data_IF_877735570443
#
_entry.id   IF_877735570443
#
_cell.length_a   1.000
_cell.length_b   1.000
_cell.length_c   1.000
_cell.angle_alpha   90.00
_cell.angle_beta   90.00
_cell.angle_gamma   90.00
#
_symmetry.space_group_name_H-M   'P 1'
#
loop_
_entity.id
_entity.type
_entity.pdbx_description
1 polymer ?
#
# COMPACT_ATOMS: atom_id res chain seq x y z
N UNK A 1 -30.01 -39.91 39.66
CA UNK A 1 -30.33 -40.19 37.68
C UNK A 1 -30.92 -39.29 37.65
N UNK A 2 -32.05 -38.21 37.83
CA UNK A 2 -32.58 -37.12 37.86
C UNK A 2 -31.43 -35.59 37.97
N UNK A 3 -31.19 -35.55 39.03
CA UNK A 3 -29.90 -34.61 39.02
C UNK A 3 -28.80 -34.61 38.81
N UNK A 4 -28.48 -36.32 38.20
CA UNK A 4 -27.23 -36.53 37.39
C UNK A 4 -27.30 -35.57 35.85
N UNK A 5 -28.77 -36.11 35.25
CA UNK A 5 -28.89 -35.65 34.11
C UNK A 5 -28.78 -33.54 33.92
N UNK A 6 -29.13 -33.33 35.35
CA UNK A 6 -29.35 -31.58 35.09
C UNK A 6 -27.98 -31.02 35.18
N UNK A 7 -27.15 -31.70 36.46
CA UNK A 7 -25.68 -31.44 36.19
C UNK A 7 -24.92 -31.79 34.96
N UNK A 8 -25.56 -32.74 33.90
CA UNK A 8 -24.44 -32.37 32.77
C UNK A 8 -24.90 -32.08 31.90
N UNK A 9 -26.23 -31.42 31.51
CA UNK A 9 -26.96 -30.31 30.96
C UNK A 9 -26.51 -29.16 31.09
N UNK A 10 -26.25 -28.43 32.83
CA UNK A 10 -25.56 -27.40 33.24
C UNK A 10 -24.28 -27.44 32.48
N UNK A 11 -23.74 -28.53 32.85
CA UNK A 11 -21.84 -28.64 32.54
C UNK A 11 -22.08 -28.21 30.92
N UNK A 12 -22.62 -29.10 30.28
CA UNK A 12 -22.94 -28.81 28.57
C UNK A 12 -22.95 -27.61 28.28
N UNK A 13 -23.83 -26.84 28.93
CA UNK A 13 -24.32 -25.37 28.82
C UNK A 13 -23.06 -24.06 29.06
N UNK A 14 -22.28 -24.58 29.79
CA UNK A 14 -21.30 -23.93 30.17
C UNK A 14 -19.90 -24.05 29.28
N UNK A 15 -19.62 -25.34 28.78
CA UNK A 15 -18.99 -25.45 27.69
C UNK A 15 -18.83 -24.82 26.36
N UNK A 16 -19.92 -24.40 26.32
CA UNK A 16 -20.51 -23.33 24.43
C UNK A 16 -19.98 -22.08 24.93
N UNK A 17 -19.66 -21.57 25.56
CA UNK A 17 -19.55 -20.07 26.16
C UNK A 17 -17.99 -19.50 25.46
N UNK A 18 -17.31 -20.17 25.41
CA UNK A 18 -16.23 -19.56 24.73
C UNK A 18 -15.21 -19.91 23.71
N UNK A 19 -15.96 -19.91 22.23
CA UNK A 19 -15.22 -19.67 21.44
C UNK A 19 -15.11 -18.17 20.83
N UNK A 20 -14.39 -17.41 21.60
CA UNK A 20 -14.06 -15.99 20.96
C UNK A 20 -13.22 -16.17 20.15
N UNK A 21 -13.46 -15.61 19.11
CA UNK A 21 -12.11 -15.80 17.99
C UNK A 21 -11.64 -14.56 18.42
N UNK A 22 -10.30 -14.63 18.78
CA UNK A 22 -9.49 -13.39 18.69
C UNK A 22 -8.71 -13.31 17.83
N UNK A 23 -9.38 -12.36 16.83
CA UNK A 23 -8.85 -11.91 15.50
C UNK A 23 -7.36 -11.39 15.68
N UNK A 24 -6.01 -11.55 15.55
CA UNK A 24 -4.89 -11.03 15.51
C UNK A 24 -4.92 -9.60 14.79
N UNK A 25 -5.37 -8.95 14.96
CA UNK A 25 -5.95 -7.36 14.41
C UNK A 25 -4.14 -7.18 13.86
N UNK A 26 -3.55 -7.20 12.32
CA UNK A 26 -2.43 -6.74 12.00
C UNK A 26 -2.21 -5.04 12.36
N UNK A 27 -1.27 -4.48 12.85
CA UNK A 27 -0.76 -3.11 12.78
C UNK A 27 -1.25 -2.71 11.81
N UNK A 28 -1.85 -0.87 12.10
CA UNK A 28 -2.66 -0.22 11.04
C UNK A 28 -0.75 0.29 10.79
N UNK A 29 -0.66 0.05 9.11
CA UNK A 29 0.33 1.43 8.85
C UNK A 29 0.20 2.08 8.25
N UNK A 30 0.88 3.21 8.75
CA UNK A 30 0.87 4.81 7.68
C UNK A 30 1.91 5.12 7.13
N UNK A 31 2.47 5.53 5.80
CA UNK A 31 2.95 5.65 5.13
C UNK A 31 3.37 7.70 4.76
N UNK A 32 4.42 8.01 5.35
CA UNK A 32 4.00 9.19 5.40
C UNK A 32 5.48 9.99 4.65
N UNK A 33 5.21 10.39 3.07
CA UNK A 33 6.46 11.00 2.72
C UNK A 33 6.76 12.14 2.88
N UNK A 34 7.75 13.28 3.24
CA UNK A 34 8.07 14.38 3.31
C UNK A 34 9.29 14.99 2.82
N UNK A 35 9.70 16.15 3.01
CA UNK A 35 10.92 16.14 2.45
C UNK A 35 11.50 17.81 3.52
N UNK A 36 13.06 17.64 4.21
CA UNK A 36 13.37 18.60 4.97
C UNK A 36 13.08 19.93 4.36
N UNK A 37 12.85 20.79 5.43
CA UNK A 37 12.24 21.83 5.40
C UNK A 37 11.07 22.69 4.61
N UNK A 38 10.03 21.38 4.27
CA UNK A 38 9.04 21.92 3.95
C UNK A 38 7.74 21.82 5.24
N UNK A 39 7.21 23.30 5.09
CA UNK A 39 6.43 23.38 6.75
C UNK A 39 4.75 23.03 6.01
N UNK A 40 4.80 22.47 5.61
CA UNK A 40 3.55 22.12 5.58
C UNK A 40 3.57 20.23 5.95
N UNK A 41 4.78 19.99 5.59
CA UNK A 41 5.26 18.43 6.09
C UNK A 41 5.63 18.66 7.64
N UNK A 42 6.15 19.86 7.92
CA UNK A 42 6.27 19.73 9.49
C UNK A 42 4.90 20.03 10.29
N UNK A 43 4.01 20.52 9.85
CA UNK A 43 2.35 20.64 10.36
C UNK A 43 2.00 19.60 9.98
N UNK A 44 2.17 18.46 8.87
CA UNK A 44 1.76 16.93 8.93
C UNK A 44 2.41 16.34 10.09
N UNK A 45 3.79 16.30 10.08
CA UNK A 45 4.62 15.86 11.01
C UNK A 45 3.99 15.76 12.82
N UNK A 46 3.93 16.83 13.05
CA UNK A 46 3.37 17.33 14.46
C UNK A 46 1.84 16.90 14.42
N UNK A 47 0.65 16.39 13.99
CA UNK A 47 -0.25 15.78 13.35
C UNK A 47 -0.60 14.43 14.17
N UNK A 48 0.69 13.91 12.88
CA UNK A 48 1.04 12.46 12.76
C UNK A 48 1.47 12.09 14.24
N UNK A 49 2.04 12.67 15.03
CA UNK A 49 2.83 12.25 16.25
C UNK A 49 1.25 12.08 17.36
N UNK A 50 0.40 13.63 17.44
CA UNK A 50 -0.49 13.82 18.02
C UNK A 50 -1.42 12.09 17.95
N UNK A 51 -1.35 11.73 16.51
CA UNK A 51 -2.23 10.39 16.18
C UNK A 51 -1.37 9.19 16.88
N UNK A 52 -0.32 9.26 16.73
CA UNK A 52 0.56 8.17 17.49
C UNK A 52 0.25 7.87 18.68
N UNK A 53 0.54 9.06 19.36
CA UNK A 53 -0.06 8.81 20.85
C UNK A 53 -1.39 8.77 21.61
N UNK A 54 -2.87 8.87 20.49
CA UNK A 54 -3.86 8.85 20.28
C UNK A 54 -4.28 7.20 19.97
N UNK A 55 -3.32 6.23 19.35
CA UNK A 55 -3.68 5.36 18.82
C UNK A 55 -2.23 4.52 18.91
N UNK A 56 -2.03 4.06 20.03
CA UNK A 56 -0.42 3.36 19.82
C UNK A 56 -0.27 2.01 19.32
N UNK A 57 -1.36 1.69 18.23
CA UNK A 57 -1.70 0.31 17.12
C UNK A 57 -1.00 0.78 15.81
N UNK A 58 -1.29 2.34 16.05
CA UNK A 58 -0.59 2.77 14.37
C UNK A 58 0.72 3.08 14.44
N UNK A 59 1.01 2.40 12.98
CA UNK A 59 2.38 2.27 12.66
C UNK A 59 3.11 3.40 11.80
N UNK A 60 3.61 4.66 12.58
CA UNK A 60 3.90 5.49 11.19
C UNK A 60 5.92 5.46 10.33
N UNK A 61 5.34 5.01 9.11
CA UNK A 61 6.80 4.68 8.36
C UNK A 61 6.91 6.19 7.92
N UNK A 62 7.78 7.30 8.17
CA UNK A 62 8.10 8.15 7.38
C UNK A 62 9.61 8.05 6.60
N UNK A 63 9.17 8.77 5.64
CA UNK A 63 10.21 8.79 4.39
C UNK A 63 10.54 10.16 4.05
N UNK A 64 11.93 10.56 3.77
CA UNK A 64 12.29 12.28 3.59
C UNK A 64 12.95 11.63 2.32
N UNK A 65 12.47 12.58 1.03
CA UNK A 65 12.42 12.55 -0.12
C UNK A 65 13.13 13.18 -0.99
N UNK A 66 13.64 14.58 -0.52
CA UNK A 66 14.82 15.27 -0.93
C UNK A 66 15.83 14.94 -0.82
N UNK A 67 16.01 14.50 0.13
CA UNK A 67 17.86 13.75 0.17
C UNK A 67 18.25 12.48 0.12
N UNK A 68 16.90 11.59 -0.06
CA UNK A 68 17.02 10.06 0.05
C UNK A 68 16.58 9.54 -0.96
N UNK A 69 17.34 9.42 -2.17
CA UNK A 69 16.66 9.05 -3.43
C UNK A 69 16.38 7.67 -3.18
N UNK A 70 16.82 6.48 -2.46
CA UNK A 70 16.23 5.71 -1.87
C UNK A 70 14.58 5.73 -1.30
N UNK A 71 13.96 6.87 -1.10
CA UNK A 71 12.99 6.93 -0.47
C UNK A 71 12.03 8.07 -1.32
N UNK A 72 12.86 8.34 -2.60
CA UNK A 72 11.73 9.01 -3.46
C UNK A 72 11.54 8.06 -4.36
N UNK A 73 12.50 6.61 -4.47
CA UNK A 73 12.48 5.89 -5.72
C UNK A 73 11.15 5.16 -5.15
N UNK A 74 10.73 4.78 -3.58
CA UNK A 74 9.90 3.75 -3.17
C UNK A 74 8.40 5.23 -3.13
N UNK A 75 8.53 6.37 -3.36
CA UNK A 75 7.68 7.21 -3.41
C UNK A 75 6.83 7.34 -5.12
N UNK A 76 7.54 7.03 -5.65
CA UNK A 76 7.65 6.86 -6.90
C UNK A 76 6.45 5.55 -7.56
N UNK A 77 7.38 4.34 -7.04
CA UNK A 77 6.56 2.90 -7.13
C UNK A 77 5.18 3.04 -6.16
N UNK A 78 4.87 3.44 -5.36
CA UNK A 78 4.19 3.57 -4.83
C UNK A 78 2.97 5.11 -5.55
N UNK A 79 3.57 5.85 -5.90
CA UNK A 79 2.13 6.80 -6.76
C UNK A 79 2.18 5.72 -7.58
N UNK A 80 2.96 5.38 -8.48
CA UNK A 80 2.79 4.42 -9.59
C UNK A 80 1.19 3.16 -9.12
N UNK A 81 2.04 2.17 -8.49
CA UNK A 81 1.26 0.88 -7.61
C UNK A 81 -0.36 1.57 -7.52
N UNK A 82 -0.55 3.12 -7.45
CA UNK A 82 -2.03 3.31 -6.49
C UNK A 82 -2.64 4.29 -7.52
N UNK A 83 -2.00 4.50 -9.18
CA UNK A 83 -2.37 4.51 -10.47
C UNK A 83 -2.47 6.32 -10.48
N UNK A 84 -1.22 7.12 -9.49
CA UNK A 84 -1.42 8.41 -9.14
C UNK A 84 -0.29 8.87 -10.00
N UNK A 85 -0.71 10.11 -10.78
CA UNK A 85 0.88 10.83 -10.42
C UNK A 85 1.02 11.94 -9.86
N UNK A 86 2.20 11.45 -8.62
CA UNK A 86 2.03 12.64 -7.54
C UNK A 86 3.61 13.07 -7.64
N UNK A 87 3.37 14.06 -7.25
CA UNK A 87 4.85 15.16 -7.44
C UNK A 87 5.06 15.73 -6.37
N UNK A 88 4.56 15.99 -5.62
CA UNK A 88 4.64 16.56 -4.20
C UNK A 88 4.68 15.82 -2.72
N UNK A 89 5.01 16.93 -1.60
CA UNK A 89 5.02 16.53 -0.10
C UNK A 89 4.72 17.49 0.46
N UNK A 90 3.42 17.24 1.80
CA UNK A 90 3.55 15.67 2.44
C UNK A 90 2.65 15.16 1.35
N UNK A 91 2.95 13.36 1.40
CA UNK A 91 1.62 12.57 0.94
C UNK A 91 1.92 11.37 2.11
N UNK A 92 0.56 11.10 2.13
CA UNK A 92 0.71 9.78 2.99
C UNK A 92 -0.19 9.09 2.36
N UNK A 93 -0.27 7.49 2.33
CA UNK A 93 -0.56 6.55 1.84
C UNK A 93 -1.34 5.69 3.27
N UNK A 94 -2.52 5.18 3.16
CA UNK A 94 -3.22 4.19 4.21
C UNK A 94 -3.86 3.42 3.39
N UNK A 95 -3.67 2.05 3.70
CA UNK A 95 -4.88 1.11 2.96
C UNK A 95 -4.59 1.26 1.35
N UNK A 96 -6.00 2.03 0.98
CA UNK A 96 -5.77 1.81 -0.66
C UNK A 96 -5.75 3.66 -0.50
N UNK A 97 -6.05 4.40 0.24
CA UNK A 97 -5.71 5.75 -0.09
C UNK A 97 -4.55 6.39 -0.19
N UNK A 98 -4.50 7.47 -0.70
CA UNK A 98 -3.43 8.35 -0.95
C UNK A 98 -4.11 9.32 -0.61
N UNK A 99 -3.62 10.59 0.47
CA UNK A 99 -3.91 11.97 0.76
C UNK A 99 -3.28 12.92 0.41
N UNK A 100 -2.70 13.90 -0.13
CA UNK A 100 -2.11 14.52 -0.57
C UNK A 100 -2.16 16.29 -0.01
N UNK A 101 -1.07 16.56 0.49
CA UNK A 101 -1.26 18.30 1.19
C UNK A 101 -1.18 18.21 2.96
N UNK A 102 -1.41 19.07 3.24
CA UNK A 102 -1.81 19.25 4.81
C UNK A 102 -2.78 20.69 5.04
N UNK A 103 -3.55 20.19 5.75
CA UNK A 103 -4.59 21.56 6.67
C UNK A 103 -5.52 20.58 7.53
N UNK A 104 -6.25 21.16 8.38
CA UNK A 104 -7.19 21.10 9.36
C UNK A 104 -7.68 19.93 8.69
N UNK A 105 -9.06 20.51 7.88
CA UNK A 105 -9.71 19.32 6.98
C UNK A 105 -9.01 18.13 6.38
N UNK A 106 -7.56 18.29 5.66
CA UNK A 106 -6.84 16.97 5.85
C UNK A 106 -6.48 16.00 6.95
N UNK A 107 -6.13 16.79 7.32
CA UNK A 107 -5.77 15.83 9.16
C UNK A 107 -7.21 14.98 9.74
N UNK A 108 -8.24 15.70 9.93
CA UNK A 108 -9.35 15.18 10.07
C UNK A 108 -9.88 13.78 9.30
N UNK A 109 -9.38 13.90 8.19
CA UNK A 109 -10.12 12.97 7.05
C UNK A 109 -8.55 11.97 7.26
N UNK A 110 -7.21 12.02 7.39
CA UNK A 110 -6.73 11.27 8.07
C UNK A 110 -6.57 10.58 9.31
N UNK A 111 -7.36 11.08 10.16
CA UNK A 111 -7.30 10.56 11.48
C UNK A 111 -8.98 9.42 11.48
N UNK A 112 -10.06 9.72 10.22
CA UNK A 112 -11.08 8.90 9.87
C UNK A 112 -10.52 8.05 8.83
N UNK A 113 -9.52 7.94 8.18
CA UNK A 113 -9.20 6.27 7.85
C UNK A 113 -8.11 5.66 8.59
N UNK A 114 -7.81 6.41 9.73
CA UNK A 114 -6.60 5.46 10.64
C UNK A 114 -7.74 4.85 11.64
N UNK A 115 -8.95 5.94 11.70
CA UNK A 115 -9.73 5.11 12.99
C UNK A 115 -10.44 3.63 12.22
N UNK A 116 -11.07 3.92 10.91
CA UNK A 116 -11.21 2.85 9.83
C UNK A 116 -10.55 1.79 9.59
N UNK A 117 -9.62 1.90 9.68
CA UNK A 117 -8.49 0.99 9.28
C UNK A 117 -8.14 0.20 11.28
N UNK A 118 -8.30 1.01 11.85
CA UNK A 118 -8.00 -0.06 13.39
C UNK A 118 -9.74 -0.35 13.50
N UNK A 119 -10.92 0.03 13.27
CA UNK A 119 -11.67 -0.96 13.53
C UNK A 119 -11.36 -2.37 12.27
N UNK A 120 -11.67 -2.06 10.83
CA UNK A 120 -12.11 -3.07 9.88
C UNK A 120 -10.62 -4.02 9.83
N UNK A 121 -9.51 -3.26 10.17
CA UNK A 121 -8.34 -3.88 9.66
C UNK A 121 -8.39 -3.52 8.11
N UNK A 122 -6.94 -3.15 7.78
CA UNK A 122 -6.32 -2.71 6.07
C UNK A 122 -4.91 -3.10 6.06
N UNK A 123 -4.81 -3.30 5.00
CA UNK A 123 -3.38 -3.61 4.06
C UNK A 123 -2.10 -2.58 4.71
N UNK A 124 -0.78 -3.04 4.26
CA UNK A 124 0.13 -2.37 4.58
C UNK A 124 0.11 -1.36 3.01
N UNK A 125 0.59 -0.26 3.15
CA UNK A 125 0.60 0.52 1.62
C UNK A 125 1.47 -0.10 0.61
N UNK A 126 2.61 -0.92 1.55
CA UNK A 126 3.60 -1.47 0.41
C UNK A 126 3.49 -2.80 -0.50
N UNK A 127 1.53 -3.37 -0.04
CA UNK A 127 1.18 -4.66 -0.65
C UNK A 127 1.23 -4.40 -1.68
N UNK A 128 0.51 -3.13 -2.66
CA UNK A 128 0.62 -2.59 -3.62
C UNK A 128 1.86 -2.95 -4.76
N UNK A 129 2.71 -2.99 -4.36
CA UNK A 129 3.92 -2.99 -4.89
C UNK A 129 3.95 -4.64 -5.12
N UNK A 130 3.23 -5.20 -4.18
CA UNK A 130 3.94 -6.95 -4.46
C UNK A 130 3.11 -7.10 -5.69
N UNK A 131 1.86 -6.46 -6.32
CA UNK A 131 0.93 -7.15 -6.93
C UNK A 131 1.34 -7.49 -8.65
N UNK A 132 2.63 -6.43 -8.56
CA UNK A 132 3.19 -5.94 -9.98
C UNK A 132 4.04 -7.65 -10.64
N UNK A 133 3.53 -8.49 -10.04
CA UNK A 133 4.38 -9.77 -10.71
C UNK A 133 2.37 -10.37 -11.64
N UNK A 134 2.50 -9.82 -13.19
CA UNK A 134 1.14 -10.00 -13.42
C UNK A 134 0.93 -12.09 -13.36
N UNK A 135 0.15 -12.32 -13.60
CA UNK A 135 -0.52 -13.39 -13.04
C UNK A 135 0.08 -13.86 -14.17
N UNK A 136 1.50 -14.78 -14.18
CA UNK A 136 2.05 -15.75 -15.31
C UNK A 136 2.16 -17.18 -14.51
N UNK A 137 1.26 -17.34 -13.91
CA UNK A 137 1.69 -18.74 -13.28
C UNK A 137 0.13 -19.67 -13.10
N UNK A 138 -1.03 -19.27 -14.08
CA UNK A 138 -1.99 -19.89 -14.89
C UNK A 138 -2.50 -20.39 -15.83
N UNK A 139 -0.75 -20.38 -17.37
CA UNK A 139 -0.39 -20.75 -18.15
C UNK A 139 1.09 -21.85 -18.06
N UNK A 140 0.62 -22.48 -17.39
CA UNK A 140 1.74 -23.94 -17.27
C UNK A 140 0.80 -24.48 -17.09
N UNK A 141 0.15 -25.46 -17.87
CA UNK A 141 -0.01 -26.62 -18.48
C UNK A 141 -1.20 -26.56 -19.04
N UNK A 142 -1.18 -26.32 -20.85
CA UNK A 142 -1.78 -27.41 -21.36
C UNK A 142 -1.13 -27.02 -22.61
N UNK A 143 -0.01 -27.20 -23.56
CA UNK A 143 0.50 -27.57 -25.00
C UNK A 143 1.49 -28.35 -24.63
N UNK A 144 1.32 -30.15 -24.91
CA UNK A 144 2.22 -31.33 -25.26
C UNK A 144 2.75 -30.47 -26.54
N UNK A 145 4.04 -30.48 -26.90
CA UNK A 145 5.01 -31.16 -27.97
C UNK A 145 4.59 -31.04 -29.61
N UNK A 146 5.13 -29.63 -29.74
CA UNK A 146 5.63 -29.82 -31.16
C UNK A 146 6.71 -28.35 -31.83
N UNK A 147 7.66 -28.63 -31.68
CA UNK A 147 9.10 -28.05 -32.71
C UNK A 147 9.73 -26.15 -32.24
N UNK A 148 10.30 -26.41 -32.37
CA UNK A 148 11.37 -25.01 -32.05
C UNK A 148 11.47 -24.08 -33.73
N UNK A 149 11.05 -22.58 -33.12
CA UNK A 149 11.03 -21.71 -34.07
C UNK A 149 11.81 -20.60 -33.41
N UNK A 150 13.38 -20.19 -34.02
CA UNK A 150 13.85 -19.25 -33.33
C UNK A 150 13.97 -17.86 -32.78
N UNK A 151 14.91 -17.64 -31.94
CA UNK A 151 15.30 -16.60 -31.42
C UNK A 151 16.10 -15.49 -32.09
N UNK A 152 14.79 -14.07 -32.39
CA UNK A 152 16.48 -12.71 -32.93
C UNK A 152 14.83 -11.84 -33.22
N UNK A 153 15.75 -10.50 -32.25
CA UNK A 153 15.64 -9.65 -33.57
C UNK A 153 14.20 -8.60 -33.02
N UNK A 154 13.70 -7.95 -32.36
CA UNK A 154 13.31 -6.12 -32.49
C UNK A 154 13.63 -5.15 -31.52
N UNK A 155 14.93 -4.71 -31.24
CA UNK A 155 15.66 -3.40 -30.83
C UNK A 155 16.57 -3.01 -31.79
N UNK A 156 15.98 -1.26 -31.76
CA UNK A 156 16.58 -0.40 -33.25
C UNK A 156 15.67 -0.31 -33.84
N UNK A 157 14.19 0.93 -33.73
CA UNK A 157 14.64 1.83 -34.93
C UNK A 157 14.13 3.22 -34.31
N UNK A 158 15.20 3.51 -34.11
CA UNK A 158 15.62 5.11 -33.45
C UNK A 158 17.17 5.47 -34.33
N UNK A 159 17.44 5.33 -35.70
CA UNK A 159 18.54 5.97 -35.90
C UNK A 159 18.17 6.35 -37.37
N UNK A 160 18.02 7.61 -38.13
CA UNK A 160 18.51 7.86 -39.73
C UNK A 160 17.33 7.89 -40.16
N UNK A 161 16.54 9.25 -40.08
CA UNK A 161 15.96 10.05 -41.30
C UNK A 161 16.62 11.15 -40.90
N UNK A 162 18.24 11.37 -41.64
CA UNK A 162 18.52 12.70 -41.89
C UNK A 162 19.00 12.78 -43.52
N UNK A 163 18.12 13.56 -44.50
CA UNK A 163 18.70 13.85 -45.84
C UNK A 163 17.83 15.50 -45.95
N UNK A 164 18.67 16.07 -46.76
CA UNK A 164 19.45 17.24 -46.37
C UNK A 164 18.15 18.11 -47.30
N UNK A 165 18.80 19.78 -46.97
CA UNK A 165 18.57 20.70 -47.92
C UNK A 165 19.36 20.28 -49.39
N UNK A 166 19.05 21.01 -50.30
CA UNK A 166 19.58 22.03 -51.13
C UNK A 166 18.81 21.84 -52.69
N UNK A 167 18.47 23.16 -52.41
CA UNK A 167 18.38 24.15 -54.03
C UNK A 167 17.58 23.12 -55.47
N UNK A 168 16.90 24.48 -56.00
CA UNK A 168 16.69 24.80 -57.62
C UNK A 168 16.12 23.93 -58.62
N UNK A 169 14.94 24.61 -59.27
CA UNK A 169 14.60 24.83 -60.37
C UNK A 169 13.59 26.06 -60.58
#
# INVERSE_FOLDING_TARGET
MRYLSLLIVLFFSFLFISVTNAQEKLPTELYFFYGQGCPHCAAMDNFLEGMQAKYPELIIKKYETYSNQQNLELFGELSDAYGKDIQGVPTTFIDDKVIVGFSNSIGSSVESEIVRCLEVGCGSPEDKLKIEEPELQEVLHIVGESDPVPVSQKVELMQKITIPAILSA
#
